data_IF_745498185075
#
_entry.id   IF_745498185075
#
_cell.length_a   1.000
_cell.length_b   1.000
_cell.length_c   1.000
_cell.angle_alpha   90.00
_cell.angle_beta   90.00
_cell.angle_gamma   90.00
#
_symmetry.space_group_name_H-M   'P 1'
#
loop_
_entity.id
_entity.type
_entity.pdbx_description
1 polymer ?
#
# COMPACT_ATOMS: atom_id res chain seq x y z
N UNK A 1 16.69 -8.92 -6.10
CA UNK A 1 16.77 -8.03 -4.79
C UNK A 1 16.05 -7.85 -4.12
N UNK A 2 14.71 -7.13 -5.10
CA UNK A 2 13.17 -7.02 -3.98
C UNK A 2 12.51 -7.66 -3.55
N UNK A 3 12.26 -8.78 -4.77
CA UNK A 3 11.51 -10.40 -4.36
C UNK A 3 12.34 -10.64 -3.21
N UNK A 4 13.58 -10.75 -2.99
CA UNK A 4 13.81 -11.35 -2.08
C UNK A 4 13.74 -10.66 -0.23
N UNK A 5 13.62 -8.82 -0.36
CA UNK A 5 13.47 -8.53 0.26
C UNK A 5 11.89 -8.18 0.52
N UNK A 6 11.18 -8.77 -0.15
CA UNK A 6 9.72 -9.17 0.14
C UNK A 6 9.79 -10.37 0.92
N UNK A 7 10.09 -11.49 0.59
CA UNK A 7 9.72 -12.56 1.41
C UNK A 7 10.70 -12.50 2.24
N UNK A 8 11.46 -12.06 2.29
CA UNK A 8 11.99 -12.15 3.72
C UNK A 8 11.27 -11.16 4.93
N UNK A 9 10.51 -10.17 4.56
CA UNK A 9 9.61 -9.36 5.44
C UNK A 9 8.53 -10.42 5.28
N UNK A 10 8.03 -11.31 4.40
CA UNK A 10 6.72 -11.98 4.47
C UNK A 10 7.05 -12.98 5.67
N UNK A 11 8.79 -13.62 5.85
CA UNK A 11 9.15 -14.80 6.48
C UNK A 11 9.25 -14.19 8.00
N UNK A 12 9.77 -13.28 8.09
CA UNK A 12 9.59 -12.24 9.65
C UNK A 12 8.10 -12.36 9.88
N UNK A 13 6.94 -11.46 9.37
CA UNK A 13 5.84 -11.56 9.44
C UNK A 13 5.16 -12.94 10.16
N UNK A 14 5.56 -14.02 9.16
CA UNK A 14 5.22 -15.62 9.63
C UNK A 14 5.59 -15.66 10.74
N UNK A 15 6.91 -15.77 10.93
CA UNK A 15 8.01 -15.84 12.19
C UNK A 15 7.23 -15.49 13.65
N UNK A 16 7.20 -14.11 13.70
CA UNK A 16 6.19 -13.39 14.69
C UNK A 16 4.96 -13.97 14.75
N UNK A 17 3.98 -13.78 14.07
CA UNK A 17 3.26 -14.74 14.11
C UNK A 17 2.43 -15.94 15.22
N UNK A 18 3.55 -16.80 14.61
CA UNK A 18 4.17 -18.22 15.31
C UNK A 18 4.24 -18.22 16.63
N UNK A 19 5.13 -17.11 16.66
CA UNK A 19 6.07 -16.62 17.89
C UNK A 19 4.63 -16.50 19.14
N UNK A 20 3.97 -15.41 18.68
CA UNK A 20 3.62 -14.51 19.39
C UNK A 20 2.08 -14.67 19.23
N UNK A 21 1.63 -15.30 18.59
CA UNK A 21 0.44 -15.37 18.00
C UNK A 21 -0.94 -14.19 18.20
N UNK A 22 -0.77 -12.94 17.71
CA UNK A 22 -1.24 -11.45 18.22
C UNK A 22 -2.38 -11.43 18.23
N UNK A 23 -3.30 -12.39 17.24
CA UNK A 23 -4.82 -12.50 17.43
C UNK A 23 -5.53 -13.59 17.95
N UNK A 24 -4.61 -14.14 19.37
CA UNK A 24 -5.07 -14.91 19.55
C UNK A 24 -4.90 -14.12 21.13
N UNK A 25 -4.43 -13.13 21.56
CA UNK A 25 -4.53 -12.26 22.54
C UNK A 25 -5.57 -11.50 22.28
N UNK A 26 -5.97 -11.64 23.99
CA UNK A 26 -7.38 -10.94 24.60
C UNK A 26 -7.62 -9.14 23.94
N UNK A 27 -6.57 -8.80 24.37
CA UNK A 27 -6.65 -7.31 23.75
C UNK A 27 -6.39 -7.04 22.51
N UNK A 28 -6.46 -7.77 21.27
CA UNK A 28 -6.14 -7.46 19.86
C UNK A 28 -7.28 -8.14 19.48
N UNK A 29 -8.06 -9.40 20.08
CA UNK A 29 -9.31 -9.64 19.82
C UNK A 29 -10.33 -9.03 19.63
N UNK A 30 -10.26 -8.12 21.33
CA UNK A 30 -11.39 -7.16 21.60
C UNK A 30 -11.58 -6.29 20.84
N UNK A 31 -10.18 -5.63 20.08
CA UNK A 31 -10.15 -4.49 19.16
C UNK A 31 -10.69 -5.25 17.74
N UNK A 32 -10.33 -6.33 17.25
CA UNK A 32 -11.27 -6.70 15.86
C UNK A 32 -12.58 -6.90 15.94
N UNK A 33 -13.38 -7.51 17.23
CA UNK A 33 -14.16 -7.78 17.33
C UNK A 33 -15.09 -6.09 17.57
N UNK A 34 -14.45 -4.80 18.15
CA UNK A 34 -15.09 -3.30 18.20
C UNK A 34 -14.96 -2.67 16.61
N UNK A 35 -13.83 -3.50 15.63
CA UNK A 35 -13.64 -3.00 14.30
C UNK A 35 -14.26 -3.73 13.51
N UNK A 36 -15.05 -5.12 13.85
CA UNK A 36 -15.73 -5.69 12.94
C UNK A 36 -17.35 -5.31 13.04
N UNK A 37 -18.00 -4.76 14.46
CA UNK A 37 -18.91 -4.51 14.32
C UNK A 37 -18.92 -3.15 14.23
N UNK A 38 -17.90 -2.06 14.50
CA UNK A 38 -18.02 -0.75 13.05
C UNK A 38 -18.57 -1.50 11.72
N UNK A 39 -17.98 -2.14 10.67
CA UNK A 39 -17.64 -2.10 9.73
C UNK A 39 -19.19 -2.72 9.42
N UNK A 40 -20.15 -3.58 10.53
CA UNK A 40 -21.23 -4.22 10.06
C UNK A 40 -22.17 -2.85 9.43
N UNK A 41 -21.95 -1.83 10.36
CA UNK A 41 -22.86 -1.05 10.11
C UNK A 41 -22.54 0.12 9.17
N UNK A 42 -21.39 0.01 8.90
CA UNK A 42 -20.55 0.47 7.85
C UNK A 42 -21.06 0.27 6.10
N UNK A 43 -21.14 1.75 5.41
CA UNK A 43 -20.77 1.17 4.03
C UNK A 43 -19.92 1.92 3.41
N UNK A 44 -18.58 2.21 4.53
CA UNK A 44 -17.68 2.52 3.33
C UNK A 44 -16.48 2.94 4.80
N UNK A 45 -15.66 3.19 3.94
CA UNK A 45 -14.11 2.69 4.95
C UNK A 45 -13.25 3.64 4.37
N UNK A 46 -12.50 4.97 5.53
CA UNK A 46 -12.00 5.69 4.83
C UNK A 46 -10.27 5.76 4.84
N UNK A 47 -9.53 5.34 4.59
CA UNK A 47 -8.29 5.01 4.89
C UNK A 47 -6.57 6.34 4.36
N UNK A 48 -6.60 7.27 5.54
CA UNK A 48 -6.30 8.03 5.59
C UNK A 48 -4.37 7.85 5.23
N UNK A 49 -3.61 8.86 4.88
CA UNK A 49 -2.21 8.70 5.25
C UNK A 49 -1.95 9.07 6.68
N UNK A 50 -0.13 9.15 6.44
CA UNK A 50 0.26 8.90 7.75
C UNK A 50 1.78 8.39 7.78
N UNK A 51 2.23 8.00 8.67
CA UNK A 51 3.61 7.05 8.56
C UNK A 51 2.90 5.79 7.85
N UNK A 52 3.34 4.97 7.03
CA UNK A 52 3.23 4.17 6.00
C UNK A 52 3.30 2.62 6.79
N UNK A 53 4.71 2.68 6.93
CA UNK A 53 4.73 1.49 7.87
C UNK A 53 3.59 0.95 9.31
N UNK A 54 3.57 2.14 9.86
CA UNK A 54 2.93 1.98 11.08
C UNK A 54 1.82 1.36 10.74
N UNK A 55 1.22 2.13 9.32
CA UNK A 55 -0.51 2.11 9.24
C UNK A 55 -0.51 0.66 8.88
N UNK A 56 0.56 0.40 7.63
CA UNK A 56 0.55 -1.33 7.62
C UNK A 56 0.40 -2.40 8.24
N UNK A 57 1.46 -2.21 9.36
CA UNK A 57 1.44 -3.38 10.48
C UNK A 57 -0.02 -3.18 11.62
N UNK A 58 -0.20 -1.98 11.47
CA UNK A 58 -1.73 -1.84 12.39
C UNK A 58 -2.74 -2.28 11.91
N UNK A 59 -2.88 -2.13 10.52
CA UNK A 59 -4.19 -2.75 9.20
C UNK A 59 -4.07 -4.17 10.10
N UNK A 60 -2.80 -5.04 9.54
CA UNK A 60 -2.41 -6.27 9.08
C UNK A 60 -2.72 -6.99 10.89
N UNK A 61 -2.07 -6.20 12.14
CA UNK A 61 -2.31 -6.67 13.36
C UNK A 61 -3.98 -6.92 13.59
N UNK A 62 -4.80 -6.37 13.03
CA UNK A 62 -6.32 -6.33 13.39
C UNK A 62 -6.80 -7.18 12.10
N UNK A 63 -6.16 -7.39 10.83
CA UNK A 63 -6.88 -8.27 9.85
C UNK A 63 -7.67 -7.41 9.10
N UNK A 64 -7.88 -5.90 8.88
CA UNK A 64 -8.47 -5.26 8.26
C UNK A 64 -9.20 -5.77 6.62
N UNK A 65 -7.93 -6.51 6.09
CA UNK A 65 -8.29 -6.76 5.12
C UNK A 65 -9.21 -7.85 4.98
N UNK A 66 -9.28 -8.54 6.15
CA UNK A 66 -10.06 -9.47 6.13
C UNK A 66 -11.91 -9.57 6.67
N UNK A 67 -11.16 -8.30 7.95
CA UNK A 67 -12.71 -7.89 8.18
C UNK A 67 -13.76 -6.71 7.31
N UNK A 68 -12.70 -6.05 6.07
CA UNK A 68 -13.45 -5.46 4.75
C UNK A 68 -14.49 -6.56 4.17
N UNK A 69 -15.69 -6.72 4.00
CA UNK A 69 -16.68 -7.22 3.61
C UNK A 69 -17.61 -6.25 2.64
N UNK A 70 -17.45 -6.15 1.48
CA UNK A 70 -18.45 -5.14 0.78
C UNK A 70 -18.50 -3.69 1.16
N UNK A 71 -17.94 -2.99 1.57
CA UNK A 71 -17.68 -1.61 2.04
C UNK A 71 -17.12 -1.28 1.13
N UNK A 72 -17.40 -0.03 0.28
CA UNK A 72 -16.00 0.70 -0.50
C UNK A 72 -15.35 1.35 0.53
N UNK A 73 -14.16 1.22 -0.46
CA UNK A 73 -12.95 1.87 -0.09
C UNK A 73 -12.56 2.59 -0.58
N UNK A 74 -12.74 3.69 0.58
CA UNK A 74 -11.62 5.53 -0.15
C UNK A 74 -9.88 5.08 0.61
N UNK A 75 -9.16 5.21 0.04
CA UNK A 75 -7.79 5.68 0.04
C UNK A 75 -7.05 6.86 -0.14
N UNK A 76 -6.30 7.46 0.20
CA UNK A 76 -5.23 8.44 -0.44
C UNK A 76 -3.67 8.64 0.73
N UNK A 77 -3.20 9.23 -0.41
CA UNK A 77 -1.77 9.14 0.41
C UNK A 77 -1.09 8.43 0.62
N UNK A 78 -0.47 8.09 1.59
CA UNK A 78 0.14 6.44 2.62
C UNK A 78 -1.29 5.65 2.41
N UNK A 79 -2.45 5.80 2.88
CA UNK A 79 -3.66 5.02 2.84
C UNK A 79 -3.46 4.40 2.03
N UNK A 80 -3.21 5.44 0.31
CA UNK A 80 -3.87 4.31 -1.33
C UNK A 80 -2.29 3.60 -1.09
N UNK A 81 -1.21 3.65 -0.49
CA UNK A 81 0.04 2.62 -0.90
C UNK A 81 0.17 1.67 0.08
N UNK A 82 -0.54 1.87 1.56
CA UNK A 82 -0.63 0.77 2.08
C UNK A 82 -2.29 -0.12 1.66
N UNK A 83 -2.69 -0.15 1.20
CA UNK A 83 -3.85 -1.12 0.29
C UNK A 83 -3.30 -1.89 -0.82
N UNK A 84 -1.95 -1.06 -1.55
CA UNK A 84 -1.56 -1.61 -3.17
C UNK A 84 -1.17 -3.46 -2.04
N UNK A 85 -0.84 -3.75 -3.36
CA UNK A 85 0.03 -4.88 -3.54
C UNK A 85 1.80 -4.60 -2.35
N UNK A 86 2.67 -3.53 -2.73
CA UNK A 86 3.47 -3.37 -2.79
C UNK A 86 3.55 -1.88 -2.35
N UNK A 87 4.80 -1.47 -0.49
CA UNK A 87 4.35 -0.15 -0.47
C UNK A 87 5.84 0.14 -0.56
N UNK A 88 6.20 1.31 -1.13
CA UNK A 88 7.14 2.19 -1.57
C UNK A 88 7.06 2.92 -0.20
N UNK A 89 8.78 2.95 -0.31
CA UNK A 89 9.64 3.89 1.22
C UNK A 89 10.27 4.92 0.04
N UNK A 90 9.64 6.23 0.19
CA UNK A 90 10.01 7.51 -0.52
C UNK A 90 10.98 8.04 0.99
N UNK A 91 12.19 8.51 0.51
CA UNK A 91 12.84 9.53 1.32
C UNK A 91 13.01 10.61 1.26
N UNK A 92 11.84 11.38 1.76
CA UNK A 92 11.75 12.84 1.20
C UNK A 92 12.55 13.85 1.68
N UNK A 93 13.31 13.09 2.81
CA UNK A 93 13.99 14.30 3.29
C UNK A 93 15.41 14.08 4.40
N UNK A 94 16.49 13.24 2.90
CA UNK A 94 17.51 12.95 3.60
C UNK A 94 18.79 14.05 3.29
N UNK A 95 19.85 13.97 4.90
CA UNK A 95 20.59 14.82 4.68
C UNK A 95 21.92 14.62 3.03
N UNK A 96 21.85 13.61 2.57
CA UNK A 96 22.65 13.33 1.94
C UNK A 96 22.04 13.60 0.14
N UNK A 97 20.92 14.12 0.35
CA UNK A 97 20.15 14.23 -1.20
C UNK A 97 18.97 13.45 -1.81
N UNK A 98 18.54 12.94 -2.80
CA UNK A 98 17.69 12.45 -3.55
C UNK A 98 17.81 11.21 -3.50
N UNK A 99 17.71 10.06 -2.76
CA UNK A 99 17.78 8.97 -2.80
C UNK A 99 16.68 8.08 -3.21
N UNK A 100 17.01 6.78 -3.95
CA UNK A 100 15.84 6.14 -5.25
C UNK A 100 14.96 5.70 -3.70
N UNK A 101 13.46 4.96 -4.07
CA UNK A 101 12.96 4.94 -3.69
C UNK A 101 12.84 3.51 -4.10
N UNK A 102 13.03 3.04 -2.46
CA UNK A 102 12.81 1.27 -2.23
C UNK A 102 11.10 0.85 -1.96
N UNK A 103 11.40 -0.79 -2.25
CA UNK A 103 10.52 -1.28 -1.38
C UNK A 103 10.49 -1.48 0.13
N UNK A 104 9.33 -1.05 0.84
CA UNK A 104 9.52 -1.23 2.07
C UNK A 104 9.20 -3.00 2.46
N UNK A 105 7.73 -2.95 1.89
CA UNK A 105 7.24 -4.19 2.34
C UNK A 105 6.23 -4.72 1.30
N UNK A 106 5.35 -5.57 1.45
CA UNK A 106 3.92 -5.90 0.65
C UNK A 106 2.83 -4.96 1.58
N UNK A 107 1.72 -4.48 1.00
CA UNK A 107 0.60 -3.61 1.35
C UNK A 107 0.12 -5.07 2.57
N UNK A 108 -1.52 -4.37 2.53
CA UNK A 108 -2.40 -5.25 2.75
C UNK A 108 -3.19 -6.23 1.24
N UNK A 109 -2.67 -5.76 0.40
CA UNK A 109 -3.09 -6.24 -1.12
C UNK A 109 -4.91 -6.47 -0.88
N UNK A 110 -5.63 -5.56 -0.66
CA UNK A 110 -7.10 -4.39 -1.29
C UNK A 110 -6.68 -4.36 -2.93
N UNK A 111 -5.65 -3.75 -3.27
CA UNK A 111 -5.62 -3.45 -4.41
C UNK A 111 -4.24 -4.35 -5.09
N UNK A 112 -4.56 -5.67 -5.65
CA UNK A 112 -4.29 -6.09 -6.60
C UNK A 112 -3.19 -5.96 -7.99
N UNK A 113 -2.30 -6.35 -7.87
CA UNK A 113 -1.20 -6.16 -9.16
C UNK A 113 -1.04 -4.29 -9.12
N UNK A 114 -0.97 -3.60 -8.84
CA UNK A 114 -0.61 -2.34 -8.25
C UNK A 114 0.25 -1.69 -7.08
N UNK A 115 1.16 -1.38 -7.48
CA UNK A 115 1.69 -0.26 -6.89
C UNK A 115 1.19 1.05 -6.95
N UNK A 116 1.22 2.03 -6.04
CA UNK A 116 0.37 3.54 -6.20
C UNK A 116 1.74 4.45 -5.87
N UNK A 117 2.00 5.44 -6.45
CA UNK A 117 2.96 6.53 -6.12
C UNK A 117 2.20 8.36 -6.25
N UNK A 118 2.15 8.43 -4.44
CA UNK A 118 1.00 9.54 -4.71
C UNK A 118 2.62 10.59 -4.85
N UNK A 119 1.81 11.59 -5.30
CA UNK A 119 2.78 13.04 -5.06
C UNK A 119 4.14 12.67 -6.21
N UNK A 120 3.85 11.92 -6.94
CA UNK A 120 5.32 11.72 -7.99
C UNK A 120 6.12 13.18 -8.77
N UNK A 121 5.56 13.99 -8.68
CA UNK A 121 6.01 14.79 -9.22
C UNK A 121 7.32 15.72 -7.99
N UNK A 122 6.96 15.41 -6.78
CA UNK A 122 7.97 15.45 -5.71
C UNK A 122 9.11 14.80 -5.30
N UNK A 123 8.81 13.56 -6.08
CA UNK A 123 9.28 12.51 -5.24
C UNK A 123 10.09 11.49 -6.46
N UNK A 124 9.75 11.47 -7.47
CA UNK A 124 10.04 10.74 -8.55
C UNK A 124 11.09 10.96 -9.46
N UNK A 125 11.23 12.00 -9.63
CA UNK A 125 11.82 13.10 -11.40
C UNK A 125 11.12 12.27 -12.47
N UNK A 126 9.76 12.20 -12.55
CA UNK A 126 9.40 11.75 -13.56
C UNK A 126 9.50 12.48 -14.84
N UNK A 127 10.54 13.67 -14.95
CA UNK A 127 11.47 13.95 -16.12
C UNK A 127 12.57 12.94 -16.85
N UNK A 128 12.91 11.91 -15.46
CA UNK A 128 14.11 11.28 -15.77
C UNK A 128 13.47 9.88 -16.25
N UNK A 129 13.82 8.89 -17.68
CA UNK A 129 12.55 8.32 -18.40
C UNK A 129 13.41 7.18 -17.94
N UNK A 130 14.71 6.63 -18.05
CA UNK A 130 15.88 5.98 -17.34
C UNK A 130 15.54 5.77 -15.64
N UNK A 131 14.92 6.70 -14.99
CA UNK A 131 14.80 6.22 -14.09
C UNK A 131 12.77 5.55 -13.66
N UNK A 132 12.11 6.30 -14.35
CA UNK A 132 11.06 5.68 -14.76
C UNK A 132 10.62 4.32 -14.91
N UNK A 133 11.97 4.16 -16.07
CA UNK A 133 12.03 2.67 -16.61
C UNK A 133 12.31 1.76 -15.53
N UNK A 134 13.45 1.89 -14.71
CA UNK A 134 13.68 1.52 -13.85
C UNK A 134 12.90 0.50 -12.34
N UNK A 135 12.18 2.05 -12.37
CA UNK A 135 11.17 1.85 -10.93
C UNK A 135 9.77 1.13 -11.91
N UNK A 136 9.52 0.93 -12.61
CA UNK A 136 8.91 0.40 -13.52
C UNK A 136 9.04 -1.14 -13.11
N UNK A 137 9.89 -1.32 -14.10
CA UNK A 137 10.47 -2.89 -14.07
C UNK A 137 11.16 -3.43 -12.25
N UNK A 138 11.50 -2.77 -11.29
CA UNK A 138 11.06 -2.97 -10.74
C UNK A 138 10.02 -3.76 -9.53
N UNK A 139 8.93 -3.25 -10.34
CA UNK A 139 7.77 -3.50 -9.64
C UNK A 139 6.89 -4.49 -10.53
N UNK A 140 7.27 -4.83 -11.56
CA UNK A 140 6.34 -6.02 -12.62
C UNK A 140 6.65 -7.08 -11.70
N UNK A 141 5.67 -7.15 -12.32
CA UNK A 141 4.73 -7.22 -13.57
C UNK A 141 2.92 -6.66 -12.63
N UNK A 142 3.25 -6.36 -11.51
CA UNK A 142 2.14 -5.21 -11.04
C UNK A 142 2.23 -3.69 -11.89
N UNK A 143 1.35 -3.21 -11.91
CA UNK A 143 0.95 -1.73 -12.45
C UNK A 143 1.53 -0.18 -11.94
N UNK A 144 2.43 -0.15 -11.89
CA UNK A 144 3.09 1.10 -11.12
C UNK A 144 2.72 2.64 -11.81
N UNK A 145 1.19 3.17 -10.82
CA UNK A 145 0.07 4.16 -11.30
C UNK A 145 1.10 5.27 -9.83
N UNK A 146 1.10 6.22 -10.91
CA UNK A 146 1.47 7.35 -10.31
C UNK A 146 0.37 8.52 -10.01
N UNK A 147 0.22 8.75 -8.99
CA UNK A 147 -1.06 10.15 -8.72
C UNK A 147 -0.39 11.54 -8.19
N UNK A 148 -0.71 12.53 -9.38
CA UNK A 148 -0.14 13.49 -9.06
C UNK A 148 -1.34 13.96 -8.19
N UNK A 149 -1.55 15.91 -7.68
CA UNK A 149 -2.49 16.25 -7.03
C UNK A 149 -3.80 15.95 -7.81
N UNK A 150 -4.83 16.01 -7.29
CA UNK A 150 -6.43 16.07 -7.67
C UNK A 150 -6.55 15.04 -8.63
N UNK A 151 -5.79 13.72 -8.68
CA UNK A 151 -5.73 12.38 -9.46
C UNK A 151 -6.89 11.42 -8.33
N UNK A 152 -7.86 10.56 -9.28
CA UNK A 152 -8.31 9.80 -8.49
C UNK A 152 -8.40 8.45 -9.87
N UNK A 153 -8.82 7.57 -9.22
CA UNK A 153 -8.71 5.97 -9.82
C UNK A 153 -10.11 5.04 -8.73
N UNK A 154 -11.01 5.15 -9.98
CA UNK A 154 -12.29 3.96 -9.04
C UNK A 154 -11.85 2.93 -9.99
N UNK A 155 -12.19 1.60 -8.92
CA UNK A 155 -12.18 0.54 -9.10
C UNK A 155 -13.25 -0.14 -8.61
N UNK A 156 -14.02 -1.21 -9.95
CA UNK A 156 -14.98 -2.42 -8.83
C UNK A 156 -14.35 -4.36 -9.04
N UNK A 157 -14.28 -4.43 -7.93
CA UNK A 157 -13.12 -5.59 -7.86
C UNK A 157 -11.80 -4.74 -8.35
N UNK A 158 -11.43 -5.97 -8.96
CA UNK A 158 -9.83 -5.69 -9.70
C UNK A 158 -9.81 -4.79 -10.91
N UNK A 159 -11.17 -4.81 -11.32
CA UNK A 159 -11.16 -3.58 -12.89
C UNK A 159 -11.15 -2.03 -12.49
N UNK A 160 -10.26 -1.45 -13.18
CA UNK A 160 -10.53 0.00 -13.53
C UNK A 160 -11.32 0.56 -14.19
N UNK A 161 -12.39 1.28 -12.91
CA UNK A 161 -13.70 1.85 -13.84
C UNK A 161 -13.80 3.54 -14.26
N UNK A 162 -12.74 3.84 -13.74
CA UNK A 162 -12.50 5.24 -14.38
C UNK A 162 -11.55 5.90 -13.68
N UNK A 163 -10.53 6.30 -14.53
CA UNK A 163 -9.02 6.96 -13.89
C UNK A 163 -9.13 8.64 -14.54
N UNK A 164 -8.61 9.50 -13.21
CA UNK A 164 -8.34 10.80 -13.82
C UNK A 164 -7.32 11.45 -13.26
N UNK A 165 -6.59 12.11 -14.20
CA UNK A 165 -4.99 12.13 -14.03
C UNK A 165 -4.09 11.37 -12.75
N UNK A 166 -4.58 10.08 -13.59
CA UNK A 166 -3.45 9.41 -13.53
C UNK A 166 -2.72 8.68 -14.25
N UNK A 167 -1.48 8.24 -14.33
CA UNK A 167 -0.43 7.87 -15.24
C UNK A 167 -0.28 6.60 -14.83
N UNK A 168 0.21 5.72 -15.65
CA UNK A 168 0.98 4.30 -15.67
C UNK A 168 2.68 4.98 -15.71
N UNK A 169 3.29 4.01 -15.04
CA UNK A 169 4.67 3.91 -15.31
C UNK A 169 4.98 3.04 -15.86
N UNK A 170 5.53 2.89 -17.28
CA UNK A 170 5.90 1.81 -18.23
C UNK A 170 6.83 1.23 -18.46
N UNK A 171 7.58 -0.20 -18.30
CA UNK A 171 8.55 -0.68 -18.10
C UNK A 171 9.50 -0.10 -19.89
N UNK A 172 8.64 0.03 -20.70
CA UNK A 172 9.11 0.14 -22.40
C UNK A 172 9.92 0.97 -22.91
#
# INVERSE_FOLDING_TARGET
LDEYHVKQCADVHASFDEAYRPTTRPSVRRHMDEISGLLEDSKAVAIAGGHVATLVNRMRLFDLAGLIDGQAVFAWSGGAMAISERVVLFHDNTPEGAVAPEILDSGIGLLKGTVVLPQPEQRLRLEDAERVQVMARRFAPAKVLAFPTSSHLTLRGDAIHSAENVSSLDAD
#
